data_IF_395639372011
#
_entry.id   IF_395639372011
#
_cell.length_a   1.000
_cell.length_b   1.000
_cell.length_c   1.000
_cell.angle_alpha   90.00
_cell.angle_beta   90.00
_cell.angle_gamma   90.00
#
_symmetry.space_group_name_H-M   'P 1'
#
loop_
_entity.id
_entity.type
_entity.pdbx_description
1 polymer ?
#
# COMPACT_ATOMS: atom_id res chain seq x y z
N UNK A 1 17.59 -22.26 -7.81
CA UNK A 1 17.18 -21.34 -8.35
C UNK A 1 16.39 -20.83 -8.48
N UNK A 2 16.26 -19.67 -7.59
CA UNK A 2 15.48 -18.71 -7.71
C UNK A 2 14.58 -18.05 -8.94
N UNK A 3 13.23 -18.54 -8.77
CA UNK A 3 12.30 -18.17 -10.09
C UNK A 3 12.06 -16.92 -10.18
N UNK A 4 13.21 -15.89 -11.08
CA UNK A 4 13.09 -14.90 -11.50
C UNK A 4 11.45 -14.30 -12.04
N UNK A 5 10.39 -13.48 -11.00
CA UNK A 5 9.50 -13.19 -11.81
C UNK A 5 9.23 -13.25 -13.34
N UNK A 6 8.58 -14.28 -13.34
CA UNK A 6 8.30 -14.15 -15.04
C UNK A 6 6.64 -12.72 -15.54
N UNK A 7 7.53 -12.80 -16.65
CA UNK A 7 6.28 -11.56 -17.64
C UNK A 7 4.66 -11.80 -17.29
N UNK A 8 4.38 -13.23 -17.20
CA UNK A 8 3.02 -13.57 -16.94
C UNK A 8 2.64 -13.23 -15.29
N UNK A 9 4.01 -13.44 -14.26
CA UNK A 9 3.79 -13.14 -12.94
C UNK A 9 3.16 -11.47 -12.47
N UNK A 10 3.96 -10.83 -13.65
CA UNK A 10 4.19 -9.32 -13.58
C UNK A 10 2.72 -8.70 -14.06
N UNK A 11 1.75 -9.38 -15.01
CA UNK A 11 0.87 -8.83 -15.62
C UNK A 11 -0.35 -9.14 -14.75
N UNK A 12 -0.17 -10.74 -13.96
CA UNK A 12 -1.02 -11.06 -12.64
C UNK A 12 -1.20 -10.15 -11.52
N UNK A 13 0.16 -9.40 -11.17
CA UNK A 13 0.29 -8.82 -10.05
C UNK A 13 -0.32 -7.42 -9.98
N UNK A 14 0.08 -6.61 -11.36
CA UNK A 14 -0.20 -5.34 -11.91
C UNK A 14 -2.27 -5.87 -11.94
N UNK A 15 -2.90 -6.74 -11.81
CA UNK A 15 -4.14 -7.07 -11.88
C UNK A 15 -4.34 -7.25 -10.82
N UNK A 16 -3.91 -7.86 -9.80
CA UNK A 16 -4.60 -8.32 -8.40
C UNK A 16 -3.99 -6.65 -7.73
N UNK A 17 -2.98 -5.97 -7.76
CA UNK A 17 -3.17 -4.54 -7.66
C UNK A 17 -3.81 -3.52 -7.67
N UNK A 18 -4.16 -3.89 -8.90
CA UNK A 18 -5.35 -3.22 -9.37
C UNK A 18 -6.52 -3.55 -8.97
N UNK A 19 -7.02 -4.50 -8.48
CA UNK A 19 -7.92 -4.79 -7.70
C UNK A 19 -8.10 -4.05 -6.52
N UNK A 20 -6.46 -4.70 -5.88
CA UNK A 20 -6.47 -4.24 -4.44
C UNK A 20 -6.48 -2.56 -4.21
N UNK A 21 -6.47 -2.02 -4.90
CA UNK A 21 -6.31 -0.34 -5.32
C UNK A 21 -7.89 -0.22 -5.27
N UNK A 22 -8.62 -0.69 -5.88
CA UNK A 22 -10.17 -0.42 -6.35
C UNK A 22 -10.86 -0.85 -4.70
N UNK A 23 -10.61 -1.72 -3.90
CA UNK A 23 -10.74 -2.28 -2.80
C UNK A 23 -11.33 -0.89 -1.79
N UNK A 24 -12.59 -0.93 -1.06
CA UNK A 24 -13.29 -0.23 0.17
C UNK A 24 -12.04 0.01 1.53
N UNK A 25 -11.01 -0.86 1.31
CA UNK A 25 -9.57 -0.49 2.44
C UNK A 25 -8.82 0.49 1.78
N UNK A 26 -8.64 -0.07 0.75
CA UNK A 26 -7.60 0.93 -0.18
C UNK A 26 -8.10 2.43 -0.38
N UNK A 27 -9.55 2.88 -0.84
CA UNK A 27 -10.05 4.32 -0.91
C UNK A 27 -10.26 4.74 0.35
N UNK A 28 -10.43 3.50 1.81
CA UNK A 28 -10.65 3.91 3.15
C UNK A 28 -8.96 4.60 3.44
N UNK A 29 -8.33 4.11 3.25
CA UNK A 29 -6.32 4.19 3.41
C UNK A 29 -6.32 5.41 2.43
N UNK A 30 -6.67 5.76 1.34
CA UNK A 30 -6.18 7.00 1.00
C UNK A 30 -6.87 7.73 1.51
N UNK A 31 -8.14 8.11 1.53
CA UNK A 31 -9.10 8.68 2.46
C UNK A 31 -8.67 9.53 3.84
N UNK A 32 -8.34 8.68 4.70
CA UNK A 32 -7.08 8.69 5.84
C UNK A 32 -5.52 9.26 5.69
N UNK A 33 -4.91 9.36 4.75
CA UNK A 33 -3.97 9.78 4.42
C UNK A 33 -4.00 11.03 3.97
N UNK A 34 -5.35 11.15 2.92
CA UNK A 34 -5.42 12.41 2.44
C UNK A 34 -6.24 13.50 3.34
N UNK A 35 -6.46 13.21 4.44
CA UNK A 35 -7.17 14.18 5.52
C UNK A 35 -5.57 14.65 6.62
N UNK A 36 -4.57 13.59 6.60
CA UNK A 36 -3.53 13.73 7.37
C UNK A 36 -2.70 14.71 6.34
N UNK A 37 -2.95 15.12 4.65
CA UNK A 37 -2.25 16.17 4.11
C UNK A 37 -0.45 15.54 3.99
N UNK A 38 -0.26 15.92 2.87
CA UNK A 38 1.09 15.84 2.42
C UNK A 38 1.62 14.39 1.51
N UNK A 39 0.31 13.42 1.40
CA UNK A 39 0.82 11.94 1.04
C UNK A 39 1.19 12.21 -0.35
N UNK A 40 1.14 13.69 -1.45
CA UNK A 40 1.81 13.47 -2.78
C UNK A 40 3.42 13.78 -2.41
N UNK A 41 3.39 14.70 -1.22
CA UNK A 41 4.71 14.99 -1.29
C UNK A 41 5.58 14.12 -1.32
N UNK A 42 4.92 13.42 0.39
CA UNK A 42 5.56 12.17 0.52
C UNK A 42 6.02 10.92 -0.04
N UNK A 43 5.10 10.55 -1.17
CA UNK A 43 5.10 9.61 -2.51
C UNK A 43 6.21 9.74 -2.88
N UNK A 44 6.28 11.54 -3.72
CA UNK A 44 7.55 11.69 -3.99
C UNK A 44 8.70 12.08 -3.80
N UNK A 45 9.04 12.34 -2.56
CA UNK A 45 9.84 11.73 -1.93
C UNK A 45 10.42 10.80 -1.92
N UNK A 46 9.48 10.06 -1.44
CA UNK A 46 9.63 8.14 -1.05
C UNK A 46 10.09 8.03 -2.67
N UNK A 47 9.58 8.15 -4.10
CA UNK A 47 9.89 8.11 -5.34
C UNK A 47 11.58 8.65 -5.27
N UNK A 48 11.83 10.12 -5.02
CA UNK A 48 12.90 10.41 -5.25
C UNK A 48 14.48 9.69 -4.42
N UNK A 49 13.64 8.80 -3.40
CA UNK A 49 14.81 7.70 -2.76
C UNK A 49 14.63 7.97 -0.89
N UNK A 50 13.81 9.42 -0.47
CA UNK A 50 13.64 9.69 0.68
C UNK A 50 11.92 9.05 1.47
N UNK A 51 12.06 7.72 1.79
CA UNK A 51 10.59 7.08 2.58
C UNK A 51 10.42 7.94 3.86
N UNK A 52 11.54 9.05 4.66
CA UNK A 52 11.18 8.85 6.07
C UNK A 52 9.68 10.05 6.10
N UNK A 53 9.32 10.59 5.23
CA UNK A 53 8.29 11.09 5.22
C UNK A 53 6.59 10.39 5.41
N UNK A 54 7.07 9.09 4.25
CA UNK A 54 5.69 7.91 4.14
C UNK A 54 6.00 6.99 5.66
N UNK A 55 7.13 6.96 6.06
CA UNK A 55 6.98 6.27 7.09
C UNK A 55 6.70 7.11 8.53
N UNK A 56 6.53 8.22 8.20
CA UNK A 56 5.80 9.07 9.39
C UNK A 56 4.48 9.43 9.31
N UNK A 57 4.12 8.61 8.22
CA UNK A 57 2.60 9.06 7.95
C UNK A 57 1.89 7.89 8.36
N UNK A 58 2.42 6.14 7.74
CA UNK A 58 3.01 5.19 8.29
C UNK A 58 2.72 4.97 9.77
N UNK A 59 3.65 5.75 10.50
CA UNK A 59 3.54 5.41 12.21
C UNK A 59 2.21 6.04 12.84
N UNK A 60 1.61 6.96 12.15
CA UNK A 60 0.70 7.97 12.19
C UNK A 60 -0.87 7.17 12.14
N UNK A 61 -0.92 6.48 11.39
CA UNK A 61 -1.88 5.46 11.02
C UNK A 61 -1.56 4.29 11.64
N UNK A 62 -0.76 4.01 11.46
CA UNK A 62 -0.73 2.18 13.30
C UNK A 62 -0.80 3.20 14.63
N UNK A 63 -0.46 4.23 14.87
CA UNK A 63 -0.87 4.74 15.90
C UNK A 63 -2.39 4.50 16.12
N UNK A 64 -3.00 4.61 15.30
CA UNK A 64 -4.75 4.68 15.37
C UNK A 64 -5.22 3.17 15.33
N UNK A 65 -6.13 2.71 16.09
CA UNK A 65 -6.37 1.54 15.86
C UNK A 65 -7.17 1.24 14.44
N UNK A 66 -7.94 1.90 14.36
CA UNK A 66 -8.97 2.02 12.84
C UNK A 66 -7.71 1.40 11.49
N UNK A 67 -6.66 2.55 11.86
CA UNK A 67 -5.87 2.72 10.64
C UNK A 67 -4.54 1.36 10.64
N UNK A 68 -4.22 0.66 11.80
CA UNK A 68 -3.29 -0.33 12.18
C UNK A 68 -4.66 -2.11 11.59
N UNK A 69 -5.46 -1.48 11.42
CA UNK A 69 -6.44 -2.71 11.18
C UNK A 69 -6.87 -2.62 10.12
N UNK A 70 -7.02 -0.78 9.37
CA UNK A 70 -7.30 -1.13 7.82
C UNK A 70 -5.56 -1.44 7.10
N UNK A 71 -4.76 -1.67 7.68
CA UNK A 71 -3.09 -1.29 6.50
C UNK A 71 -3.26 -3.16 6.96
N UNK A 72 -3.53 -3.85 8.27
CA UNK A 72 -3.50 -5.56 8.27
C UNK A 72 -4.92 -5.74 7.52
N UNK A 73 -5.94 -5.39 7.30
CA UNK A 73 -6.87 -6.14 6.09
C UNK A 73 -6.21 -5.95 4.77
N UNK A 74 -5.78 -4.74 4.65
CA UNK A 74 -4.91 -4.93 2.86
C UNK A 74 -3.73 -6.05 2.99
N UNK A 75 -3.08 -5.87 3.85
CA UNK A 75 -2.00 -6.84 4.20
C UNK A 75 -2.48 -8.32 3.56
N UNK A 76 -3.80 -8.84 4.50
CA UNK A 76 -4.15 -9.83 4.43
C UNK A 76 -4.94 -10.07 3.06
N UNK A 77 -5.58 -9.32 2.08
CA UNK A 77 -6.29 -9.38 1.04
C UNK A 77 -4.77 -9.28 0.16
N UNK A 78 -3.87 -8.93 -0.04
CA UNK A 78 -2.76 -9.09 -0.57
C UNK A 78 -1.96 -10.38 -0.41
N UNK A 79 -2.22 -10.79 0.47
CA UNK A 79 -1.24 -11.76 0.34
C UNK A 79 -2.20 -13.00 0.22
N UNK A 80 -3.53 -13.04 0.41
CA UNK A 80 -4.92 -14.39 -0.65
C UNK A 80 -4.73 -13.95 -1.61
N UNK A 81 -4.73 -12.67 -2.27
CA UNK A 81 -4.39 -12.30 -3.53
C UNK A 81 -3.36 -12.84 -4.51
N UNK A 82 -2.30 -13.69 -3.67
CA UNK A 82 -1.37 -13.55 -3.63
C UNK A 82 -0.05 -13.23 -4.34
N UNK A 83 0.02 -11.41 -3.87
CA UNK A 83 1.09 -11.01 -3.39
C UNK A 83 2.14 -11.07 -2.65
N UNK A 84 3.17 -12.40 -2.96
CA UNK A 84 3.67 -12.74 -1.59
C UNK A 84 5.28 -12.48 -2.57
#
# INVERSE_FOLDING_TARGET
MKKGTTAADLVKNREVISKLAKSSDAQKLMSILNQQGGVKEAAKAAADGDPSALMSMMDRLMRSQEGAELVDRIGRKAKEAGLE
#
